data_IF_908040439322
#
_entry.id   IF_908040439322
#
_cell.length_a   1.000
_cell.length_b   1.000
_cell.length_c   1.000
_cell.angle_alpha   90.00
_cell.angle_beta   90.00
_cell.angle_gamma   90.00
#
_symmetry.space_group_name_H-M   'P 1'
#
loop_
_entity.id
_entity.type
_entity.pdbx_description
1 polymer ?
#
# COMPACT_ATOMS: atom_id res chain seq x y z
N UNK A 1 63.70 -23.97 29.26
CA UNK A 1 63.48 -22.51 29.16
C UNK A 1 62.01 -23.03 27.66
N UNK A 2 60.70 -23.21 28.60
CA UNK A 2 59.56 -23.84 27.81
C UNK A 2 58.42 -22.58 27.83
N UNK A 3 58.22 -21.31 26.93
CA UNK A 3 57.71 -20.06 26.74
C UNK A 3 56.59 -20.68 26.26
N UNK A 4 55.12 -20.82 27.12
CA UNK A 4 53.92 -21.07 26.39
C UNK A 4 53.28 -19.78 25.67
N UNK A 5 52.75 -19.82 24.84
CA UNK A 5 51.84 -18.99 23.76
C UNK A 5 50.65 -19.60 24.08
N UNK A 6 49.99 -17.89 25.25
CA UNK A 6 48.38 -18.33 25.49
C UNK A 6 47.93 -17.81 24.25
N UNK A 7 47.04 -17.85 23.48
CA UNK A 7 46.53 -17.69 22.05
C UNK A 7 44.91 -16.82 22.73
N UNK A 8 44.72 -15.67 23.07
CA UNK A 8 43.61 -15.11 23.67
C UNK A 8 42.93 -14.54 22.23
N UNK A 9 41.18 -15.34 22.26
CA UNK A 9 40.57 -16.01 21.42
C UNK A 9 39.26 -14.64 21.76
N UNK A 10 39.46 -13.92 21.16
CA UNK A 10 38.02 -12.31 21.07
C UNK A 10 37.23 -13.25 20.82
N UNK A 11 36.36 -13.34 20.84
CA UNK A 11 34.46 -13.58 20.73
C UNK A 11 34.16 -12.67 19.83
N UNK A 12 33.05 -12.44 18.83
CA UNK A 12 32.74 -11.43 18.67
C UNK A 12 31.57 -11.70 18.86
N UNK A 13 30.72 -11.14 19.76
CA UNK A 13 29.14 -11.29 19.98
C UNK A 13 28.36 -10.43 18.92
N UNK A 14 27.85 -10.59 17.83
CA UNK A 14 26.85 -9.89 16.58
C UNK A 14 25.66 -10.40 17.93
N UNK A 15 25.51 -8.76 18.47
CA UNK A 15 23.75 -8.39 18.52
C UNK A 15 23.23 -8.70 17.62
N UNK A 16 22.20 -9.42 17.38
CA UNK A 16 21.18 -9.34 16.32
C UNK A 16 20.08 -8.67 16.41
N UNK A 17 19.81 -7.11 16.17
CA UNK A 17 18.81 -6.63 16.74
C UNK A 17 17.64 -6.98 15.89
N UNK A 18 16.30 -7.64 16.83
CA UNK A 18 15.54 -7.76 15.84
C UNK A 18 14.48 -6.55 15.70
N UNK A 19 14.59 -5.74 14.74
CA UNK A 19 13.79 -4.85 14.47
C UNK A 19 11.96 -5.48 14.93
N UNK A 20 11.58 -4.91 15.23
CA UNK A 20 10.04 -5.15 15.74
C UNK A 20 9.33 -4.50 14.39
N UNK A 21 8.53 -5.30 13.53
CA UNK A 21 7.86 -5.02 12.45
C UNK A 21 6.86 -4.34 12.99
N UNK A 22 6.81 -3.20 13.54
CA UNK A 22 5.59 -2.11 14.11
C UNK A 22 4.34 -2.10 13.24
N UNK A 23 3.40 -2.49 13.70
CA UNK A 23 1.85 -2.64 13.24
C UNK A 23 1.73 -1.13 12.49
N UNK A 24 1.22 -0.68 11.09
CA UNK A 24 1.14 0.42 10.55
C UNK A 24 0.39 1.04 11.14
N UNK A 25 -0.17 2.25 11.04
CA UNK A 25 -1.10 2.88 11.51
C UNK A 25 -2.25 3.35 11.02
N UNK A 26 -1.93 2.57 9.26
CA UNK A 26 -2.57 2.82 8.20
C UNK A 26 -2.62 1.89 7.06
N UNK A 27 -3.23 0.72 6.50
CA UNK A 27 -2.99 -0.22 5.52
C UNK A 27 -3.85 0.72 4.18
N UNK A 28 -3.79 -0.57 2.95
CA UNK A 28 -4.61 -0.18 1.65
C UNK A 28 -5.87 -0.83 2.10
N UNK A 29 -6.90 -0.64 2.05
CA UNK A 29 -7.98 -1.86 2.45
C UNK A 29 -8.75 -1.77 0.87
N UNK A 30 -8.82 -0.86 0.69
CA UNK A 30 -9.85 -1.47 -1.43
C UNK A 30 -8.95 -0.15 -2.20
N UNK A 31 -9.46 -1.49 -3.61
CA UNK A 31 -8.60 -0.39 -4.40
C UNK A 31 -9.74 -0.82 -6.13
N UNK A 32 -10.21 0.05 -6.66
CA UNK A 32 -11.24 0.42 -7.14
C UNK A 32 -10.29 1.00 -9.12
N UNK A 33 -10.98 -0.12 -10.33
CA UNK A 33 -10.78 0.23 -11.00
C UNK A 33 -12.44 0.28 -12.07
N UNK A 34 -13.16 0.92 -11.87
CA UNK A 34 -14.61 1.32 -12.44
C UNK A 34 -15.37 0.50 -13.92
N UNK A 35 -16.21 0.74 -13.57
CA UNK A 35 -16.86 -0.12 -14.80
C UNK A 35 -17.73 0.76 -15.44
N UNK A 36 -17.46 2.27 -14.88
CA UNK A 36 -18.14 3.16 -16.48
C UNK A 36 -16.74 3.35 -17.11
N UNK A 37 -17.41 4.04 -18.51
CA UNK A 37 -17.11 4.27 -19.26
C UNK A 37 -15.19 5.23 -19.28
N UNK A 38 -14.17 4.73 -19.94
CA UNK A 38 -12.71 5.35 -19.29
C UNK A 38 -12.57 4.30 -17.80
N UNK A 39 -12.81 3.77 -17.13
CA UNK A 39 -12.57 2.95 -16.47
C UNK A 39 -12.92 3.69 -14.93
N UNK A 40 -13.77 4.42 -14.82
CA UNK A 40 -14.37 5.56 -13.62
C UNK A 40 -15.04 4.53 -13.17
N UNK A 41 -14.75 5.02 -11.43
CA UNK A 41 -13.91 5.53 -11.22
C UNK A 41 -12.55 4.33 -10.61
N UNK A 42 -11.74 5.41 -10.59
CA UNK A 42 -10.33 5.00 -10.45
C UNK A 42 -10.01 5.44 -8.81
N UNK A 43 -9.62 4.58 -7.51
CA UNK A 43 -9.41 5.03 -6.82
C UNK A 43 -8.79 3.85 -5.73
N UNK A 44 -8.34 4.32 -4.74
CA UNK A 44 -7.41 3.64 -3.38
C UNK A 44 -8.30 4.09 -2.32
N UNK A 45 -9.06 2.91 -1.56
CA UNK A 45 -9.47 3.08 -0.16
C UNK A 45 -8.08 2.81 0.65
N UNK A 46 -7.94 4.10 1.91
CA UNK A 46 -6.62 3.15 2.77
C UNK A 46 -7.61 3.42 4.27
N UNK A 47 -7.62 2.22 4.82
CA UNK A 47 -8.35 2.11 6.46
C UNK A 47 -7.22 2.57 8.09
N UNK A 48 -7.30 3.98 8.68
CA UNK A 48 -6.68 3.92 9.95
C UNK A 48 -6.96 3.38 10.28
N UNK A 49 -6.12 2.50 11.18
CA UNK A 49 -5.80 1.41 12.06
C UNK A 49 -5.34 2.24 13.66
N UNK A 50 -4.76 3.39 13.52
CA UNK A 50 -4.23 3.70 14.73
C UNK A 50 -4.71 5.51 14.34
N UNK A 51 -4.73 6.09 15.56
CA UNK A 51 -4.62 7.90 15.50
C UNK A 51 -3.56 8.40 14.68
N UNK A 52 -3.38 8.83 13.64
CA UNK A 52 -2.25 9.82 12.65
C UNK A 52 -2.37 11.27 13.20
N UNK A 53 -1.53 11.99 13.93
CA UNK A 53 -1.68 13.38 13.75
C UNK A 53 -1.25 14.14 12.68
N UNK A 54 -0.19 13.43 11.61
CA UNK A 54 -0.15 13.99 10.54
C UNK A 54 0.27 13.28 9.38
N UNK A 55 -0.47 13.51 8.33
CA UNK A 55 -0.58 12.29 7.03
C UNK A 55 0.54 12.90 6.35
N UNK A 56 1.48 13.92 6.34
CA UNK A 56 2.05 14.28 5.71
C UNK A 56 3.58 13.11 5.64
N UNK A 57 3.88 12.72 6.41
CA UNK A 57 4.45 11.51 6.78
C UNK A 57 4.40 10.42 5.95
N UNK A 58 3.23 10.07 5.23
CA UNK A 58 2.51 9.20 4.22
C UNK A 58 2.15 9.89 3.23
N UNK A 59 2.32 8.81 1.75
CA UNK A 59 2.10 8.63 0.24
C UNK A 59 1.73 7.71 -0.38
N UNK A 60 0.73 7.89 -1.23
CA UNK A 60 0.81 6.66 -2.06
C UNK A 60 1.43 7.13 -3.69
N UNK A 61 1.58 5.62 -4.49
CA UNK A 61 2.22 5.66 -5.60
C UNK A 61 1.61 4.45 -6.34
N UNK A 62 1.45 4.65 -7.50
CA UNK A 62 1.00 2.84 -8.49
C UNK A 62 2.46 2.43 -8.49
N UNK A 63 2.09 1.14 -9.47
CA UNK A 63 3.53 0.16 -10.37
C UNK A 63 2.33 -0.18 -11.31
N UNK A 64 2.88 -0.07 -12.48
CA UNK A 64 2.08 0.33 -13.58
C UNK A 64 2.79 -0.92 -13.91
N UNK A 65 1.38 -1.32 -14.78
CA UNK A 65 2.21 -2.94 -15.47
C UNK A 65 3.20 -3.60 -15.50
N UNK A 66 3.61 -3.71 -14.35
CA UNK A 66 4.53 -4.38 -13.63
C UNK A 66 6.36 -4.26 -13.66
N UNK A 67 6.29 -2.80 -13.87
CA UNK A 67 7.42 -2.23 -14.51
C UNK A 67 8.13 -2.34 -13.20
N UNK A 68 8.14 -2.06 -11.96
CA UNK A 68 8.29 -1.73 -11.01
C UNK A 68 7.50 -0.79 -10.36
N UNK A 69 7.80 -0.70 -8.93
CA UNK A 69 8.05 0.91 -8.21
C UNK A 69 8.25 1.61 -8.93
N UNK A 70 7.44 3.24 -9.08
CA UNK A 70 7.67 4.43 -9.49
C UNK A 70 7.90 4.97 -8.85
N UNK A 71 8.03 4.82 -7.08
CA UNK A 71 7.98 5.75 -5.93
C UNK A 71 6.58 5.90 -5.38
N UNK A 72 6.85 7.15 -4.41
CA UNK A 72 5.81 7.84 -3.71
C UNK A 72 5.75 9.17 -4.21
N UNK A 73 4.28 8.69 -5.38
CA UNK A 73 3.85 10.08 -6.10
C UNK A 73 2.73 10.90 -5.73
N UNK A 74 1.99 10.72 -4.74
CA UNK A 74 1.01 11.37 -3.72
C UNK A 74 1.83 11.60 -2.40
N UNK A 75 2.06 12.84 -1.78
CA UNK A 75 2.11 12.92 -0.48
C UNK A 75 1.45 13.66 0.00
N UNK A 76 0.04 13.23 1.58
CA UNK A 76 -0.43 13.53 2.12
C UNK A 76 -0.32 14.95 2.45
N UNK A 77 -1.35 15.78 2.48
CA UNK A 77 -1.51 16.82 3.20
C UNK A 77 -1.26 16.89 4.84
N UNK A 78 -0.44 17.67 5.42
CA UNK A 78 -0.66 18.09 7.33
C UNK A 78 -1.56 17.53 7.87
N UNK A 79 -2.29 17.18 7.84
CA UNK A 79 -4.08 16.73 8.28
C UNK A 79 -3.84 15.47 9.48
N UNK A 80 -4.30 15.60 10.37
CA UNK A 80 -4.73 14.28 10.94
C UNK A 80 -6.24 13.14 10.53
N UNK A 81 -5.96 12.31 11.24
CA UNK A 81 -6.39 10.77 10.37
C UNK A 81 -7.40 10.56 12.07
N UNK A 82 -8.21 10.24 11.93
CA UNK A 82 -8.38 8.83 13.09
C UNK A 82 -8.35 7.63 13.26
N UNK A 83 -8.38 6.85 14.14
CA UNK A 83 -8.84 5.51 14.18
C UNK A 83 -9.88 4.93 13.49
N UNK A 84 -10.09 4.17 12.76
CA UNK A 84 -11.52 4.10 12.26
C UNK A 84 -11.81 4.10 11.26
N UNK A 85 -11.73 5.86 10.60
CA UNK A 85 -11.95 6.48 9.35
C UNK A 85 -11.16 5.58 8.30
N UNK A 86 -11.61 6.26 6.96
CA UNK A 86 -11.49 5.70 5.91
C UNK A 86 -11.01 6.82 5.05
N UNK A 87 -10.04 7.00 4.23
CA UNK A 87 -9.37 7.74 3.18
C UNK A 87 -9.58 7.41 2.06
N UNK A 88 -10.46 8.52 1.03
CA UNK A 88 -10.35 7.55 -0.10
C UNK A 88 -9.47 8.74 -1.17
N UNK A 89 -8.04 8.42 -2.24
CA UNK A 89 -7.81 8.96 -2.72
C UNK A 89 -8.50 8.60 -4.68
N UNK A 90 -8.85 9.51 -5.42
CA UNK A 90 -9.43 8.84 -6.50
C UNK A 90 -8.58 9.86 -7.59
N UNK A 91 -8.85 9.48 -8.82
CA UNK A 91 -8.63 10.45 -10.12
C UNK A 91 -8.99 11.42 -10.11
N UNK A 92 -10.19 11.51 -10.12
CA UNK A 92 -11.36 12.88 -10.10
C UNK A 92 -12.36 12.81 -9.20
N UNK A 93 -13.10 13.79 -8.61
CA UNK A 93 -14.34 14.07 -8.05
C UNK A 93 -15.45 13.56 -8.42
N UNK A 94 -15.39 14.05 -9.66
CA UNK A 94 -16.70 13.75 -10.01
C UNK A 94 -17.74 12.43 -10.67
N UNK A 95 -16.29 11.46 -11.10
CA UNK A 95 -16.89 10.29 -11.29
C UNK A 95 -17.16 9.46 -10.38
N UNK A 96 -15.69 9.74 -8.79
CA UNK A 96 -15.56 8.80 -7.46
C UNK A 96 -17.83 9.30 -7.24
N UNK A 97 -17.93 11.04 -7.01
CA UNK A 97 -18.87 11.02 -6.50
C UNK A 97 -20.36 10.88 -7.24
N UNK A 98 -20.10 10.45 -8.66
CA UNK A 98 -21.32 9.79 -9.30
C UNK A 98 -21.58 8.37 -9.04
N UNK A 99 -20.36 7.37 -8.92
CA UNK A 99 -20.78 5.95 -8.45
C UNK A 99 -20.96 5.75 -7.26
N UNK A 100 -20.43 6.59 -6.18
CA UNK A 100 -20.08 6.67 -4.33
C UNK A 100 -21.22 7.43 -4.05
N UNK A 101 -21.48 8.20 -4.23
CA UNK A 101 -22.93 8.93 -3.65
C UNK A 101 -22.22 9.94 -2.20
N UNK A 102 -20.67 10.13 -2.49
CA UNK A 102 -19.84 11.17 -1.81
C UNK A 102 -18.55 10.91 -2.49
N UNK A 103 -17.92 12.55 -1.93
CA UNK A 103 -16.75 12.64 -2.45
C UNK A 103 -15.31 12.26 -1.98
N UNK A 104 -14.27 11.94 -2.75
CA UNK A 104 -13.46 11.74 -2.37
C UNK A 104 -12.56 12.58 -1.34
N UNK A 105 -11.63 12.11 -0.14
CA UNK A 105 -10.69 12.60 0.43
C UNK A 105 -10.13 13.81 0.01
N UNK A 106 -9.00 13.33 -1.09
CA UNK A 106 -8.04 13.77 -2.11
C UNK A 106 -8.32 12.96 -3.86
N UNK A 107 -7.62 14.15 -4.57
CA UNK A 107 -7.64 13.37 -5.76
C UNK A 107 -6.12 14.01 -6.30
N UNK A 108 -5.47 12.26 -7.23
CA UNK A 108 -4.52 12.16 -7.48
C UNK A 108 -4.69 12.14 -8.88
N UNK A 109 -3.83 12.34 -9.94
CA UNK A 109 -3.73 11.30 -11.19
C UNK A 109 -2.49 10.19 -11.10
N UNK A 110 -1.71 10.32 -10.04
CA UNK A 110 -1.20 9.03 -9.78
C UNK A 110 -1.87 7.77 -9.74
N UNK A 111 -2.85 7.71 -9.10
CA UNK A 111 -3.78 6.53 -8.78
C UNK A 111 -4.53 6.37 -10.44
N UNK A 112 -4.23 6.77 -11.58
CA UNK A 112 -4.78 6.64 -12.96
C UNK A 112 -4.24 5.15 -12.79
N UNK A 113 -4.70 3.91 -12.18
CA UNK A 113 -4.74 2.97 -12.03
C UNK A 113 -5.64 1.85 -13.53
N UNK A 114 -5.28 1.00 -14.03
CA UNK A 114 -6.35 0.04 -14.36
C UNK A 114 -6.26 -1.21 -13.82
N UNK A 115 -7.18 -2.14 -13.83
CA UNK A 115 -7.63 -3.17 -13.12
C UNK A 115 -6.21 -4.48 -12.99
N UNK A 116 -5.49 -3.82 -13.87
CA UNK A 116 -4.08 -4.60 -13.57
C UNK A 116 -2.73 -3.94 -12.81
N UNK A 117 -2.84 -2.94 -12.32
CA UNK A 117 -2.16 -2.19 -11.79
C UNK A 117 -1.61 -2.35 -10.09
N UNK A 118 -0.88 -2.78 -9.82
CA UNK A 118 -0.57 -2.70 -8.14
C UNK A 118 -0.15 -0.70 -7.90
N UNK A 119 -0.03 -0.83 -5.78
CA UNK A 119 -0.50 0.37 -5.76
C UNK A 119 0.73 0.11 -4.27
N UNK A 120 1.43 1.36 -4.18
CA UNK A 120 2.24 1.10 -2.76
C UNK A 120 1.55 2.23 -2.18
N UNK A 121 1.92 1.79 -0.69
CA UNK A 121 1.76 2.82 0.24
C UNK A 121 3.05 3.08 1.28
N UNK A 122 3.46 4.36 1.08
CA UNK A 122 4.44 5.02 2.08
C UNK A 122 4.56 5.47 3.67
N UNK A 123 5.24 5.33 4.19
CA UNK A 123 5.56 5.89 5.41
C UNK A 123 7.02 6.47 5.17
N UNK A 124 7.52 7.81 5.12
CA UNK A 124 8.57 8.55 5.07
C UNK A 124 9.31 8.22 3.77
N UNK A 125 8.72 8.02 2.89
CA UNK A 125 9.62 7.53 1.61
C UNK A 125 9.57 5.86 1.73
N UNK A 126 9.64 5.41 2.46
CA UNK A 126 9.63 3.50 2.74
C UNK A 126 8.39 3.05 2.41
N UNK A 127 8.04 1.92 1.73
CA UNK A 127 6.77 1.26 1.07
C UNK A 127 6.54 -0.12 2.62
N UNK A 128 5.38 0.50 3.23
CA UNK A 128 4.75 0.08 4.43
C UNK A 128 3.57 -0.89 3.93
N UNK A 129 3.09 -0.91 2.79
CA UNK A 129 2.37 -1.51 2.58
C UNK A 129 2.19 -1.66 0.80
N UNK A 130 1.35 -2.73 0.22
CA UNK A 130 0.96 -3.29 -1.20
C UNK A 130 0.09 -3.92 -1.45
N UNK A 131 -0.75 -3.54 -2.49
CA UNK A 131 -1.85 -4.23 -3.29
C UNK A 131 -1.16 -4.66 -4.63
N UNK A 132 -1.26 -6.20 -4.82
CA UNK A 132 -0.36 -6.56 -6.40
C UNK A 132 0.83 -6.70 -6.26
N UNK A 133 1.85 -7.30 -7.16
CA UNK A 133 2.69 -7.52 -7.11
C UNK A 133 3.54 -6.69 -8.33
N UNK A 134 4.78 -5.65 -8.11
CA UNK A 134 5.00 -4.64 -8.57
C UNK A 134 5.75 -4.90 -10.10
N UNK A 135 6.41 -5.93 -9.99
CA UNK A 135 6.79 -6.57 -10.45
C UNK A 135 6.33 -7.27 -12.11
N UNK A 136 4.79 -7.64 -11.33
CA UNK A 136 4.16 -8.40 -12.11
C UNK A 136 2.53 -6.92 -13.30
N UNK A 137 3.03 -7.77 -14.48
CA UNK A 137 1.16 -7.07 -15.13
C UNK A 137 0.31 -8.31 -14.37
N UNK A 138 -0.57 -7.59 -13.87
CA UNK A 138 -1.84 -7.86 -12.97
C UNK A 138 -2.90 -8.60 -13.94
N UNK A 139 -2.63 -8.34 -15.51
CA UNK A 139 -3.70 -8.90 -16.20
C UNK A 139 -3.80 -10.55 -16.40
N UNK A 140 -5.12 -10.83 -16.12
CA UNK A 140 -5.40 -12.22 -16.26
C UNK A 140 -4.98 -13.03 -14.74
N UNK A 141 -4.38 -11.94 -13.90
CA UNK A 141 -3.85 -12.96 -12.62
C UNK A 141 -4.57 -13.30 -11.58
N UNK A 142 -4.80 -13.64 -10.32
CA UNK A 142 -5.79 -13.91 -9.29
C UNK A 142 -5.66 -12.72 -8.51
N UNK A 143 -5.16 -11.83 -9.33
CA UNK A 143 -5.93 -10.10 -8.07
C UNK A 143 -5.86 -9.15 -9.52
N UNK A 144 -6.26 -9.65 -10.70
CA UNK A 144 -6.99 -9.15 -11.92
C UNK A 144 -8.48 -8.12 -11.41
N UNK A 145 -8.50 -6.95 -11.08
CA UNK A 145 -9.55 -6.24 -11.12
C UNK A 145 -10.51 -5.24 -12.43
N UNK A 146 -10.47 -5.55 -13.43
CA UNK A 146 -10.36 -4.96 -14.53
C UNK A 146 -11.84 -4.73 -14.45
N UNK A 147 -12.51 -3.83 -14.89
CA UNK A 147 -13.73 -2.30 -14.26
C UNK A 147 -14.40 -3.37 -13.09
N UNK A 148 -13.77 -3.34 -11.90
CA UNK A 148 -14.19 -4.21 -10.94
C UNK A 148 -13.48 -3.45 -9.27
N UNK A 149 -13.38 -4.37 -8.40
CA UNK A 149 -12.58 -3.56 -7.25
C UNK A 149 -11.83 -5.59 -6.42
N UNK A 150 -10.92 -4.65 -5.66
CA UNK A 150 -10.42 -5.73 -4.65
C UNK A 150 -10.68 -5.27 -2.81
N UNK A 151 -10.93 -5.65 -2.08
CA UNK A 151 -10.99 -5.60 -0.79
C UNK A 151 -10.35 -6.29 -0.19
N UNK A 152 -9.58 -5.51 0.96
CA UNK A 152 -8.93 -6.30 1.79
C UNK A 152 -9.99 -7.04 3.19
N UNK A 153 -9.10 -8.38 3.15
CA UNK A 153 -9.71 -9.51 4.27
C UNK A 153 -10.09 -8.83 5.33
N UNK A 154 -10.95 -8.97 6.55
CA UNK A 154 -11.00 -7.96 7.92
C UNK A 154 -9.76 -9.01 8.31
N UNK A 155 -9.14 -7.86 9.32
CA UNK A 155 -7.86 -8.81 10.52
C UNK A 155 -6.35 -9.02 10.03
N UNK A 156 -6.65 -8.42 8.54
CA UNK A 156 -4.82 -8.50 8.30
C UNK A 156 -4.65 -7.03 7.73
N UNK A 157 -2.92 -6.98 8.08
CA UNK A 157 -2.87 -5.71 8.63
C UNK A 157 -1.85 -5.47 6.90
N UNK A 158 -0.43 -4.32 7.61
CA UNK A 158 0.30 -3.91 6.58
C UNK A 158 1.18 -5.26 6.38
N UNK A 159 1.25 -5.34 5.22
CA UNK A 159 2.36 -6.49 4.72
C UNK A 159 3.88 -6.05 4.25
N UNK A 160 4.41 -4.88 4.42
CA UNK A 160 5.58 -4.33 4.35
C UNK A 160 6.22 -4.76 2.83
N UNK A 161 5.24 -4.55 1.52
CA UNK A 161 5.71 -4.88 0.24
C UNK A 161 5.98 -6.21 -0.22
N UNK A 162 4.75 -7.23 0.68
CA UNK A 162 4.84 -8.64 0.65
C UNK A 162 3.53 -8.98 0.64
N UNK A 163 3.03 -9.15 -0.77
CA UNK A 163 1.61 -9.05 -1.66
C UNK A 163 1.08 -10.15 -1.12
N UNK A 164 0.08 -11.11 -0.87
CA UNK A 164 -0.27 -12.16 -0.91
C UNK A 164 -2.14 -12.16 -1.18
N UNK A 165 -2.38 -12.27 -2.25
CA UNK A 165 -3.97 -12.28 -3.02
C UNK A 165 -4.86 -12.99 -2.24
N UNK A 166 -4.65 -14.00 -1.30
CA UNK A 166 -5.11 -14.77 -0.51
C UNK A 166 -6.02 -14.04 0.97
N UNK A 167 -5.22 -12.58 0.98
CA UNK A 167 -5.87 -11.71 1.99
C UNK A 167 -6.76 -10.64 1.23
N UNK A 168 -7.25 -11.22 -0.11
CA UNK A 168 -8.16 -10.47 -0.62
C UNK A 168 -10.14 -10.67 -1.07
N UNK A 169 -10.55 -9.95 -1.31
CA UNK A 169 -11.63 -10.26 -2.05
C UNK A 169 -11.92 -10.00 -3.29
N UNK A 170 -11.92 -9.95 -4.22
CA UNK A 170 -12.03 -9.59 -5.85
C UNK A 170 -13.97 -9.51 -6.03
N UNK A 171 -13.89 -8.20 -6.93
CA UNK A 171 -15.35 -8.90 -7.32
C UNK A 171 -15.06 -9.53 -9.31
N UNK A 172 -14.15 -9.70 -9.23
CA UNK A 172 -13.69 -10.57 -10.44
C UNK A 172 -14.10 -9.67 -11.92
N UNK A 173 -14.02 -9.89 -12.77
CA UNK A 173 -13.32 -9.13 -14.20
C UNK A 173 -14.71 -9.49 -15.12
#
# INVERSE_FOLDING_TARGET
>A
MKTSLTLLTAGILSALSSASVQASDIVISGVVDGPLPGGYPKAVELYVVNDIDDLSAYGVGSANNGDGSDGEEFTFPAEAAVAGSHIYVATDTDGFTEFFGFAPDFTSGALAVNGDDAIELFQDGNVIDTFGQIDVDGTGTAWDYLDGWAYRNSGQTANSGTFDSSNWTYSGV
#
